data_IF_740757970479
#
_entry.id   IF_740757970479
#
_cell.length_a   1.000
_cell.length_b   1.000
_cell.length_c   1.000
_cell.angle_alpha   90.00
_cell.angle_beta   90.00
_cell.angle_gamma   90.00
#
_symmetry.space_group_name_H-M   'P 1'
#
loop_
_entity.id
_entity.type
_entity.pdbx_description
1 polymer ?
#
# COMPACT_ATOMS: atom_id res chain seq x y z
N UNK A 1 -49.18 49.31 -49.18
CA UNK A 1 -48.80 47.97 -49.89
C UNK A 1 -48.90 47.25 -48.89
N UNK A 2 -49.77 46.16 -48.66
CA UNK A 2 -49.84 44.82 -48.83
C UNK A 2 -49.14 43.69 -49.30
N UNK A 3 -49.51 42.69 -48.33
CA UNK A 3 -49.57 40.97 -48.40
C UNK A 3 -48.19 41.11 -48.69
N UNK A 4 -47.82 39.48 -47.99
CA UNK A 4 -48.54 38.51 -47.15
C UNK A 4 -47.68 37.59 -46.09
N UNK A 5 -48.04 37.29 -44.73
CA UNK A 5 -47.43 36.67 -44.36
C UNK A 5 -47.71 35.17 -44.61
N UNK A 6 -46.89 34.08 -44.91
CA UNK A 6 -46.73 32.77 -45.23
C UNK A 6 -45.96 32.22 -44.05
N UNK A 7 -46.73 31.40 -43.18
CA UNK A 7 -46.20 30.45 -42.58
C UNK A 7 -45.82 28.87 -43.33
N UNK A 8 -44.42 28.79 -42.88
CA UNK A 8 -43.95 27.18 -43.21
C UNK A 8 -43.78 26.77 -42.03
N UNK A 9 -44.03 26.04 -41.43
CA UNK A 9 -44.21 24.83 -40.51
C UNK A 9 -43.21 23.80 -40.74
N UNK A 10 -42.14 24.40 -40.36
CA UNK A 10 -40.61 23.30 -40.44
C UNK A 10 -40.55 22.62 -39.10
N UNK A 11 -40.94 21.71 -38.19
CA UNK A 11 -40.44 20.73 -37.37
C UNK A 11 -39.08 20.28 -38.00
N UNK A 12 -37.68 20.90 -37.10
CA UNK A 12 -36.52 20.35 -37.52
C UNK A 12 -36.24 19.89 -35.82
N UNK A 13 -36.18 18.18 -35.79
CA UNK A 13 -35.95 17.72 -35.09
C UNK A 13 -34.35 18.09 -34.05
N UNK A 14 -34.35 18.27 -32.90
CA UNK A 14 -33.69 18.38 -31.73
C UNK A 14 -32.98 17.14 -31.92
N UNK A 15 -31.50 17.30 -32.72
CA UNK A 15 -30.02 16.46 -32.36
C UNK A 15 -29.73 16.65 -31.23
N UNK A 16 -30.01 16.44 -29.96
CA UNK A 16 -28.93 16.26 -28.76
C UNK A 16 -27.85 15.51 -28.62
N UNK A 17 -26.64 15.09 -29.77
CA UNK A 17 -25.61 14.46 -29.62
C UNK A 17 -24.69 14.63 -28.40
N UNK A 18 -25.52 14.41 -27.26
CA UNK A 18 -24.44 14.23 -26.09
C UNK A 18 -22.80 13.42 -26.22
N UNK A 19 -21.91 13.35 -26.94
CA UNK A 19 -21.27 12.34 -27.97
C UNK A 19 -19.91 13.25 -26.85
N UNK A 20 -20.27 12.54 -25.42
CA UNK A 20 -19.07 12.89 -24.27
C UNK A 20 -18.18 11.48 -24.69
N UNK A 21 -17.81 11.48 -25.51
CA UNK A 21 -16.73 10.53 -25.74
C UNK A 21 -15.66 10.22 -24.93
N UNK A 22 -16.25 9.87 -23.75
CA UNK A 22 -15.02 9.24 -22.44
C UNK A 22 -14.50 8.33 -22.87
N UNK A 23 -13.19 9.07 -23.68
CA UNK A 23 -12.17 8.50 -24.44
C UNK A 23 -11.34 8.31 -22.89
N UNK A 24 -10.74 6.66 -23.23
CA UNK A 24 -9.95 6.46 -22.93
C UNK A 24 -8.85 7.31 -23.04
N UNK A 25 -8.32 7.98 -22.16
CA UNK A 25 -7.33 9.13 -22.77
C UNK A 25 -6.18 8.05 -21.62
N UNK A 26 -5.37 7.18 -22.76
CA UNK A 26 -4.27 6.35 -21.84
C UNK A 26 -4.16 6.92 -20.31
N UNK A 27 -4.50 5.52 -19.33
CA UNK A 27 -4.29 5.47 -18.09
C UNK A 27 -2.58 5.33 -17.87
N UNK A 28 -1.80 6.12 -17.96
CA UNK A 28 -0.57 6.06 -17.39
C UNK A 28 -0.17 5.33 -15.81
N UNK A 29 0.09 4.21 -16.04
CA UNK A 29 0.46 3.63 -13.98
C UNK A 29 1.98 4.01 -14.45
N UNK A 30 2.15 4.69 -13.22
CA UNK A 30 3.33 4.56 -12.97
C UNK A 30 3.71 3.39 -11.66
N UNK A 31 5.19 3.50 -11.68
CA UNK A 31 5.41 1.87 -10.56
C UNK A 31 5.78 2.67 -9.34
N UNK A 32 5.76 3.85 -8.82
CA UNK A 32 5.89 4.35 -7.98
C UNK A 32 4.77 4.28 -6.39
N UNK A 33 6.02 3.83 -5.26
CA UNK A 33 5.06 3.20 -4.44
C UNK A 33 4.33 1.83 -4.07
N UNK A 34 4.88 0.87 -4.87
CA UNK A 34 4.56 -0.42 -4.92
C UNK A 34 5.60 -1.43 -4.32
N UNK A 35 5.44 -1.81 -2.92
CA UNK A 35 6.46 -2.78 -2.53
C UNK A 35 6.18 -3.55 -1.95
N UNK A 36 5.92 -5.11 -1.82
CA UNK A 36 5.40 -5.73 -1.04
C UNK A 36 6.20 -5.50 0.24
N UNK A 37 5.49 -5.70 1.53
CA UNK A 37 6.25 -5.93 2.68
C UNK A 37 5.46 -5.87 3.96
N UNK A 38 6.38 -6.03 5.15
CA UNK A 38 6.01 -6.24 6.31
C UNK A 38 6.12 -4.84 7.40
N UNK A 39 4.98 -4.25 7.93
CA UNK A 39 5.78 -3.17 8.83
C UNK A 39 4.96 -3.48 10.23
N UNK A 40 6.27 -3.43 11.22
CA UNK A 40 6.16 -3.87 12.23
C UNK A 40 5.72 -2.24 13.45
N UNK A 41 4.84 -2.39 13.69
CA UNK A 41 4.46 -1.47 14.95
C UNK A 41 5.19 -1.69 16.64
N UNK A 42 5.61 -1.12 17.25
CA UNK A 42 6.54 -1.59 18.20
C UNK A 42 5.63 -0.79 19.10
N UNK A 43 5.34 -1.41 20.19
CA UNK A 43 4.51 -1.03 21.65
C UNK A 43 5.54 -1.40 22.66
N UNK A 44 4.86 -0.23 23.85
CA UNK A 44 6.15 -0.45 25.11
C UNK A 44 7.32 0.46 25.25
N UNK A 45 8.23 -0.45 26.48
CA UNK A 45 9.35 0.56 26.23
C UNK A 45 10.61 -0.18 25.46
N UNK A 46 10.89 0.28 24.20
CA UNK A 46 11.84 -0.12 23.27
C UNK A 46 13.30 0.26 23.92
N UNK A 47 14.02 -0.87 23.70
CA UNK A 47 15.64 -0.40 24.15
C UNK A 47 16.18 0.32 22.91
N UNK A 48 17.17 1.63 23.65
CA UNK A 48 18.33 2.22 22.61
C UNK A 48 18.87 1.51 21.50
N UNK A 49 19.19 0.04 22.22
CA UNK A 49 19.99 -0.80 21.04
C UNK A 49 19.12 -2.01 20.60
N UNK A 50 19.31 -2.90 19.83
CA UNK A 50 18.36 -3.94 19.43
C UNK A 50 18.50 -4.17 17.93
N UNK A 51 18.19 -5.31 17.53
CA UNK A 51 18.18 -6.30 16.31
C UNK A 51 16.66 -6.99 16.34
N UNK A 52 15.91 -6.30 15.26
CA UNK A 52 14.68 -7.17 15.22
C UNK A 52 15.20 -7.61 13.81
N UNK A 53 14.57 -9.08 13.91
CA UNK A 53 14.41 -10.13 13.11
C UNK A 53 13.27 -10.53 12.74
N UNK A 54 12.75 -11.44 11.78
CA UNK A 54 11.67 -11.67 11.07
C UNK A 54 12.26 -13.09 10.75
N UNK A 55 11.46 -14.20 11.32
CA UNK A 55 12.02 -15.46 11.16
C UNK A 55 11.05 -16.21 10.10
N UNK A 56 10.68 -17.05 9.30
CA UNK A 56 9.74 -17.88 8.67
C UNK A 56 10.47 -19.63 8.78
N UNK A 57 9.28 -20.08 8.98
CA UNK A 57 9.70 -21.78 9.36
C UNK A 57 11.58 -22.05 9.84
N UNK A 58 11.24 -20.69 11.13
CA UNK A 58 12.33 -20.82 12.16
C UNK A 58 14.20 -19.94 11.44
N UNK A 59 13.63 -19.72 10.07
CA UNK A 59 14.97 -19.24 9.50
C UNK A 59 14.77 -17.49 9.53
N UNK A 60 15.99 -16.88 9.95
CA UNK A 60 15.96 -15.58 9.48
C UNK A 60 15.83 -15.19 7.99
N UNK A 61 14.58 -14.49 7.64
CA UNK A 61 14.48 -14.00 6.58
C UNK A 61 15.05 -12.86 6.31
N UNK A 62 14.30 -11.80 7.51
CA UNK A 62 15.07 -10.63 7.48
C UNK A 62 15.38 -9.65 8.45
N UNK A 63 15.95 -8.74 8.98
CA UNK A 63 16.47 -8.37 10.06
C UNK A 63 16.85 -7.28 9.80
N UNK A 64 16.45 -6.21 10.91
CA UNK A 64 17.59 -5.14 10.71
C UNK A 64 17.95 -4.70 12.15
N UNK A 65 19.28 -3.78 12.44
CA UNK A 65 19.56 -3.18 13.56
C UNK A 65 19.31 -1.83 13.54
N UNK A 66 18.66 -1.56 14.62
CA UNK A 66 18.60 0.27 15.02
C UNK A 66 19.02 0.45 16.82
N UNK A 67 20.08 1.61 16.90
CA UNK A 67 20.78 1.64 17.13
C UNK A 67 20.62 3.62 17.09
N UNK A 68 21.14 4.74 18.12
CA UNK A 68 21.45 5.69 18.18
C UNK A 68 21.63 6.14 16.59
N UNK A 69 22.25 5.49 15.79
CA UNK A 69 22.92 6.20 14.85
C UNK A 69 21.70 6.05 13.50
N UNK A 70 21.16 4.71 13.76
CA UNK A 70 20.44 4.09 12.87
C UNK A 70 18.64 4.74 12.89
N UNK A 71 18.67 5.01 13.86
CA UNK A 71 17.21 5.30 14.67
C UNK A 71 15.58 4.78 13.86
N UNK A 72 15.21 3.10 13.87
CA UNK A 72 14.42 2.99 13.94
C UNK A 72 12.78 3.55 14.28
N UNK A 73 13.16 4.15 15.02
CA UNK A 73 11.40 4.80 15.68
C UNK A 73 10.83 3.47 16.07
N UNK A 74 9.01 4.07 16.11
CA UNK A 74 8.14 2.96 16.56
C UNK A 74 7.88 2.27 15.41
N UNK A 75 7.96 1.92 14.37
CA UNK A 75 7.30 1.80 13.06
C UNK A 75 8.90 1.00 12.11
N UNK A 76 9.16 -0.35 12.17
CA UNK A 76 9.67 -0.74 11.23
C UNK A 76 9.06 -1.48 9.89
N UNK A 77 9.39 -0.98 8.80
CA UNK A 77 8.96 -2.03 7.74
C UNK A 77 10.23 -2.91 7.10
N UNK A 78 9.92 -4.03 6.71
CA UNK A 78 10.85 -5.26 5.75
C UNK A 78 10.09 -4.89 4.36
N UNK A 79 11.08 -4.91 3.43
CA UNK A 79 10.57 -5.45 1.94
C UNK A 79 10.71 -6.75 1.28
N UNK A 80 9.88 -7.23 1.07
CA UNK A 80 9.08 -8.19 0.46
C UNK A 80 9.31 -9.86 1.15
N UNK A 81 8.52 -9.62 2.57
CA UNK A 81 8.09 -10.13 3.60
C UNK A 81 6.57 -10.48 2.94
N UNK A 82 6.20 -11.50 2.57
CA UNK A 82 4.84 -11.94 2.13
C UNK A 82 4.26 -13.62 3.02
N UNK A 83 5.60 -13.77 4.14
CA UNK A 83 4.79 -14.93 4.83
C UNK A 83 4.03 -14.67 5.91
N UNK A 84 2.76 -15.55 5.45
CA UNK A 84 1.68 -15.13 6.64
C UNK A 84 2.02 -15.96 7.95
N UNK A 85 2.80 -16.91 8.45
CA UNK A 85 3.16 -17.36 9.64
C UNK A 85 4.29 -16.84 9.64
N UNK A 86 4.62 -16.01 10.62
CA UNK A 86 6.36 -15.53 11.20
C UNK A 86 6.88 -15.37 12.51
N UNK A 87 7.73 -15.39 13.00
CA UNK A 87 7.89 -15.32 14.21
C UNK A 87 8.87 -13.62 14.46
N UNK A 88 8.48 -12.54 15.11
CA UNK A 88 9.25 -11.81 15.44
C UNK A 88 10.28 -11.96 16.15
N UNK A 89 11.50 -11.71 16.43
CA UNK A 89 12.74 -11.52 17.66
C UNK A 89 13.04 -10.45 17.47
N UNK A 90 13.29 -9.65 18.71
CA UNK A 90 13.94 -8.65 19.29
C UNK A 90 15.21 -9.53 20.19
N UNK A 91 16.26 -9.17 19.87
CA UNK A 91 17.72 -9.07 20.55
C UNK A 91 18.32 -7.95 21.09
N UNK A 92 18.65 -7.67 22.05
CA UNK A 92 19.14 -6.44 22.86
C UNK A 92 20.10 -6.81 23.83
N UNK A 93 21.01 -6.33 24.14
CA UNK A 93 22.00 -6.50 24.30
C UNK A 93 23.20 -7.84 24.19
N UNK A 94 22.96 -8.32 23.04
CA UNK A 94 23.26 -9.39 22.29
C UNK A 94 22.66 -10.72 23.02
N UNK A 95 21.66 -10.28 24.21
CA UNK A 95 20.20 -11.93 24.18
C UNK A 95 19.21 -11.30 23.68
N UNK A 96 18.47 -12.31 23.43
CA UNK A 96 16.92 -12.65 23.52
C UNK A 96 16.11 -11.79 24.25
N UNK A 97 15.57 -11.07 23.97
CA UNK A 97 14.57 -10.06 24.80
C UNK A 97 13.17 -10.32 24.47
N UNK A 98 13.13 -10.56 23.92
CA UNK A 98 11.77 -10.99 23.31
C UNK A 98 11.43 -11.81 21.99
N UNK A 99 10.60 -12.40 21.64
CA UNK A 99 10.00 -13.54 20.72
C UNK A 99 8.27 -14.12 20.71
N UNK A 100 7.95 -13.47 19.69
CA UNK A 100 6.51 -13.93 19.43
C UNK A 100 6.15 -13.76 18.07
N UNK A 101 5.19 -15.33 17.68
CA UNK A 101 4.82 -15.79 16.41
C UNK A 101 3.55 -14.94 16.05
N UNK A 102 3.35 -14.72 14.68
CA UNK A 102 1.97 -13.67 14.01
C UNK A 102 2.19 -14.45 12.94
N UNK A 103 0.16 -14.46 12.90
CA UNK A 103 -0.43 -14.57 11.78
C UNK A 103 -0.72 -13.22 10.81
N UNK A 104 0.00 -12.89 9.65
CA UNK A 104 -0.13 -11.39 8.66
C UNK A 104 -1.41 -11.50 8.27
N UNK A 105 -2.17 -11.10 8.24
CA UNK A 105 -2.85 -10.27 7.20
C UNK A 105 -2.36 -9.47 6.26
N UNK A 106 -2.12 -9.95 4.80
CA UNK A 106 -1.70 -8.92 4.17
C UNK A 106 -2.94 -8.71 3.36
N UNK A 107 -3.14 -7.01 2.72
CA UNK A 107 -3.44 -6.05 2.11
C UNK A 107 -3.42 -5.84 0.37
N UNK A 108 -3.86 -6.02 -0.25
CA UNK A 108 -3.39 -5.48 -1.26
C UNK A 108 -3.59 -4.17 -1.72
N UNK A 109 -2.78 -3.55 -2.10
CA UNK A 109 -2.51 -1.91 -2.21
C UNK A 109 -2.10 -2.01 -3.64
N UNK A 110 -3.06 -0.76 -4.29
CA UNK A 110 -2.81 -0.52 -5.80
C UNK A 110 -2.79 1.20 -5.84
N UNK A 111 -1.66 1.46 -4.93
CA UNK A 111 -0.89 2.97 -5.02
C UNK A 111 -1.25 3.90 -6.39
N UNK A 112 -1.23 3.39 -7.16
CA UNK A 112 -1.16 3.68 -9.16
C UNK A 112 -2.82 3.92 -9.11
N UNK A 113 -3.76 3.56 -8.77
CA UNK A 113 -5.09 3.25 -8.95
C UNK A 113 -5.41 1.56 -9.03
N UNK A 114 -6.70 1.59 -9.19
CA UNK A 114 -7.46 0.24 -9.28
C UNK A 114 -7.01 -0.49 -10.42
N UNK A 115 -7.06 0.18 -11.95
CA UNK A 115 -6.74 -0.18 -13.18
C UNK A 115 -5.11 -0.80 -13.34
N UNK A 116 -4.51 -0.36 -12.71
CA UNK A 116 -2.72 0.33 -12.96
C UNK A 116 -2.08 -0.79 -12.16
N UNK A 117 -1.47 -2.08 -13.04
CA UNK A 117 -0.67 -3.51 -11.94
C UNK A 117 0.40 -2.56 -11.78
N UNK A 118 1.30 -2.83 -10.63
CA UNK A 118 1.14 -3.90 -10.05
C UNK A 118 0.49 -4.21 -8.96
N UNK A 119 -0.55 -4.76 -8.28
CA UNK A 119 -0.86 -4.65 -6.94
C UNK A 119 0.26 -5.44 -6.09
N UNK A 120 0.43 -4.49 -4.94
CA UNK A 120 1.68 -4.73 -3.95
C UNK A 120 0.94 -5.28 -2.92
N UNK A 121 1.44 -6.13 -1.76
CA UNK A 121 1.00 -7.15 -0.67
C UNK A 121 1.56 -6.02 0.49
N UNK A 122 0.76 -5.47 1.36
CA UNK A 122 1.43 -4.77 2.78
C UNK A 122 0.82 -5.81 3.94
N UNK A 123 1.51 -5.88 5.08
CA UNK A 123 1.20 -6.71 6.16
C UNK A 123 1.08 -5.51 7.38
N UNK A 124 0.80 -5.40 8.57
CA UNK A 124 0.97 -5.07 9.13
C UNK A 124 0.81 -5.88 10.74
N UNK A 125 1.86 -5.69 12.06
CA UNK A 125 1.68 -6.25 12.82
C UNK A 125 1.87 -5.26 13.83
N UNK A 126 1.54 -5.41 15.25
CA UNK A 126 1.64 -4.84 16.72
C UNK A 126 2.40 -5.95 17.03
N UNK A 127 3.62 -5.33 17.32
CA UNK A 127 4.58 -6.25 18.46
C UNK A 127 4.65 -5.72 19.73
N UNK A 128 4.30 -5.87 21.32
CA UNK A 128 4.63 -5.64 21.91
C UNK A 128 5.69 -6.14 22.74
N UNK A 129 7.37 -5.40 23.40
CA UNK A 129 8.55 -5.30 23.83
C UNK A 129 8.17 -5.09 25.20
#
# INVERSE_FOLDING_TARGET
MNKKIKKVLGIFSLILINSCSSGNQGQICTLIGCSNGLTVNLKGTIPASYKLAVKSNGQEVASKECNETTQCGTSISFDNIENTAIILELTANGAAAKSQDFTVEYKDLKPNGESCPPVCKRGTVEFTI
#
